data_IF_904974207515
#
_entry.id   IF_904974207515
#
_cell.length_a   1.000
_cell.length_b   1.000
_cell.length_c   1.000
_cell.angle_alpha   90.00
_cell.angle_beta   90.00
_cell.angle_gamma   90.00
#
_symmetry.space_group_name_H-M   'P 1'
#
loop_
_entity.id
_entity.type
_entity.pdbx_description
1 polymer ?
#
# COMPACT_ATOMS: atom_id res chain seq x y z
N UNK A 1 31.27 15.37 -7.09
CA UNK A 1 29.81 14.81 -6.83
C UNK A 1 30.52 13.39 -7.54
N UNK A 2 30.51 12.52 -6.52
CA UNK A 2 30.53 10.99 -6.72
C UNK A 2 29.64 10.84 -7.73
N UNK A 3 30.49 9.74 -8.80
CA UNK A 3 29.58 9.51 -10.35
C UNK A 3 27.86 8.37 -10.11
N UNK A 4 28.14 7.96 -8.86
CA UNK A 4 26.78 6.91 -7.95
C UNK A 4 26.25 8.03 -7.30
N UNK A 5 26.71 9.39 -7.08
CA UNK A 5 25.45 9.72 -6.51
C UNK A 5 24.26 10.91 -7.87
N UNK A 6 24.80 10.74 -9.09
CA UNK A 6 24.33 11.68 -9.98
C UNK A 6 23.75 10.61 -10.75
N UNK A 7 23.86 8.97 -10.84
CA UNK A 7 23.09 8.17 -11.34
C UNK A 7 21.93 7.95 -10.23
N UNK A 8 22.04 7.40 -9.34
CA UNK A 8 20.75 7.28 -8.64
C UNK A 8 19.64 8.93 -8.51
N UNK A 9 20.25 9.42 -8.49
CA UNK A 9 19.40 10.68 -9.05
C UNK A 9 18.49 10.67 -10.14
N UNK A 10 19.38 10.97 -11.25
CA UNK A 10 19.00 10.32 -12.10
C UNK A 10 17.98 9.09 -12.62
N UNK A 11 18.27 8.02 -11.86
CA UNK A 11 17.00 6.84 -11.50
C UNK A 11 15.88 7.50 -10.82
N UNK A 12 16.15 8.47 -9.96
CA UNK A 12 15.04 8.30 -9.14
C UNK A 12 14.02 9.58 -10.02
N UNK A 13 14.50 10.08 -10.71
CA UNK A 13 13.66 11.31 -11.67
C UNK A 13 13.09 10.32 -12.81
N UNK A 14 13.77 9.40 -13.22
CA UNK A 14 13.17 8.01 -13.90
C UNK A 14 12.07 7.93 -13.59
N UNK A 15 11.92 7.13 -12.59
CA UNK A 15 11.27 6.58 -11.48
C UNK A 15 9.95 7.34 -11.59
N UNK A 16 10.10 8.34 -11.16
CA UNK A 16 8.63 9.67 -10.86
C UNK A 16 8.37 9.91 -11.78
N UNK A 17 9.51 9.95 -12.85
CA UNK A 17 8.41 10.04 -14.31
C UNK A 17 7.16 8.85 -14.94
N UNK A 18 8.50 7.70 -14.27
CA UNK A 18 7.24 6.44 -14.91
C UNK A 18 6.22 5.89 -13.92
N UNK A 19 6.13 6.62 -12.53
CA UNK A 19 4.99 6.54 -11.24
C UNK A 19 4.02 7.32 -12.53
N UNK A 20 4.32 8.60 -12.79
CA UNK A 20 3.64 9.79 -13.37
C UNK A 20 2.51 9.47 -14.58
N UNK A 21 3.50 8.84 -15.24
CA UNK A 21 2.44 8.81 -16.51
C UNK A 21 1.52 7.41 -16.62
N UNK A 22 1.54 6.62 -15.25
CA UNK A 22 0.83 5.55 -15.25
C UNK A 22 -0.03 4.20 -16.44
N UNK A 23 1.74 4.30 -17.12
CA UNK A 23 1.01 3.71 -18.60
C UNK A 23 1.33 2.32 -18.12
N UNK A 24 1.97 2.26 -17.26
CA UNK A 24 2.62 1.08 -16.29
C UNK A 24 1.58 0.85 -15.30
N UNK A 25 1.70 -0.81 -14.43
CA UNK A 25 0.87 -0.59 -13.37
C UNK A 25 2.09 -0.31 -12.54
N UNK A 26 1.83 0.22 -10.82
CA UNK A 26 2.75 0.72 -10.17
C UNK A 26 3.67 -0.13 -9.72
N UNK A 27 2.81 -1.19 -9.70
CA UNK A 27 3.76 -2.65 -9.05
C UNK A 27 4.64 -3.20 -9.78
N UNK A 28 4.43 -3.29 -11.08
CA UNK A 28 5.02 -3.63 -12.40
C UNK A 28 6.37 -2.57 -12.54
N UNK A 29 6.48 -1.77 -12.50
CA UNK A 29 7.47 -0.04 -13.07
C UNK A 29 8.20 -0.38 -11.70
N UNK A 30 7.63 -0.64 -10.14
CA UNK A 30 8.37 -1.14 -9.21
C UNK A 30 9.44 -2.24 -9.42
N UNK A 31 8.91 -3.23 -9.87
CA UNK A 31 9.98 -4.21 -10.00
C UNK A 31 10.96 -4.22 -11.12
N UNK A 32 10.88 -3.61 -12.37
CA UNK A 32 11.30 -2.93 -13.36
C UNK A 32 12.50 -2.21 -13.13
N UNK A 33 12.22 -1.53 -12.53
CA UNK A 33 13.39 -0.52 -11.40
C UNK A 33 14.64 -0.88 -10.79
N UNK A 34 13.61 -2.28 -9.67
CA UNK A 34 14.48 -2.63 -8.77
C UNK A 34 15.48 -3.81 -9.41
N UNK A 35 15.21 -4.33 -10.49
CA UNK A 35 15.53 -5.31 -11.51
C UNK A 35 16.79 -4.84 -12.21
N UNK A 36 16.49 -3.17 -12.44
CA UNK A 36 17.15 -2.45 -13.51
C UNK A 36 18.27 -2.28 -11.92
N UNK A 37 18.37 -1.41 -11.32
CA UNK A 37 19.40 -1.24 -10.33
C UNK A 37 20.23 -2.37 -9.46
N UNK A 38 19.92 -3.76 -9.53
CA UNK A 38 20.36 -4.94 -9.54
C UNK A 38 21.18 -5.27 -10.53
N UNK A 39 20.78 -5.76 -11.55
CA UNK A 39 21.69 -5.58 -12.77
C UNK A 39 22.81 -4.83 -13.27
N UNK A 40 22.46 -3.14 -12.94
CA UNK A 40 23.28 -2.14 -12.87
C UNK A 40 24.65 -2.33 -12.10
N UNK A 41 24.25 -3.29 -11.08
CA UNK A 41 25.55 -3.38 -9.75
C UNK A 41 25.53 -2.11 -8.42
N UNK A 42 24.38 -1.46 -8.86
CA UNK A 42 24.07 -0.40 -7.71
C UNK A 42 24.04 -0.70 -6.52
N UNK A 43 22.72 -1.56 -6.20
CA UNK A 43 22.64 -2.15 -5.10
C UNK A 43 22.56 -3.80 -5.48
N UNK A 44 23.02 -4.38 -4.39
CA UNK A 44 23.17 -5.46 -4.37
C UNK A 44 21.84 -6.68 -4.06
N UNK A 45 21.45 -7.92 -4.50
CA UNK A 45 20.45 -8.51 -3.76
C UNK A 45 19.42 -8.32 -3.28
N UNK A 46 20.30 -8.45 -1.55
CA UNK A 46 19.75 -7.98 -0.20
C UNK A 46 18.81 -6.70 -0.51
N UNK A 47 20.06 -5.85 -0.46
CA UNK A 47 19.49 -4.17 -0.42
C UNK A 47 17.92 -3.75 -1.11
N UNK A 48 18.03 -4.75 -2.61
CA UNK A 48 16.99 -4.53 -3.98
C UNK A 48 15.53 -5.13 -2.83
N UNK A 49 16.22 -6.19 -2.41
CA UNK A 49 14.60 -7.04 -1.71
C UNK A 49 14.55 -6.40 -0.68
N UNK A 50 15.58 -5.12 0.05
CA UNK A 50 14.87 -5.26 1.82
C UNK A 50 13.66 -4.24 2.01
N UNK A 51 13.07 -3.29 0.54
CA UNK A 51 11.46 -3.08 0.79
C UNK A 51 10.65 -4.21 0.88
N UNK A 52 11.14 -5.18 1.11
CA UNK A 52 10.29 -6.11 0.71
C UNK A 52 9.67 -6.71 2.03
N UNK A 53 11.03 -6.70 3.09
CA UNK A 53 10.83 -6.96 4.38
C UNK A 53 10.85 -5.81 5.63
N UNK A 54 10.33 -4.76 4.59
CA UNK A 54 10.06 -3.81 5.84
C UNK A 54 8.52 -3.37 6.39
N UNK A 55 9.02 -3.36 8.23
CA UNK A 55 7.92 -3.78 8.50
C UNK A 55 5.92 -3.05 8.11
N UNK A 56 6.29 -1.41 7.51
CA UNK A 56 5.37 -1.51 6.81
C UNK A 56 4.93 -2.15 5.74
N UNK A 57 5.56 -2.50 4.73
CA UNK A 57 5.44 -3.48 3.86
C UNK A 57 3.99 -5.14 4.12
N UNK A 58 5.25 -5.67 5.14
CA UNK A 58 4.56 -6.65 5.67
C UNK A 58 2.91 -6.24 6.62
N UNK A 59 3.23 -4.83 7.17
CA UNK A 59 2.54 -5.00 7.45
C UNK A 59 0.68 -4.74 6.88
N UNK A 60 0.89 -4.26 5.59
CA UNK A 60 -0.19 -4.13 4.67
C UNK A 60 -0.66 -5.31 4.44
N UNK A 61 0.56 -6.20 3.75
CA UNK A 61 0.47 -7.57 3.53
C UNK A 61 -0.55 -8.08 4.66
N UNK A 62 -0.53 -8.00 5.69
CA UNK A 62 -1.05 -8.67 7.09
C UNK A 62 -2.52 -8.09 7.20
N UNK A 63 -3.02 -6.75 6.91
CA UNK A 63 -4.26 -5.89 6.94
C UNK A 63 -4.96 -6.62 5.61
N UNK A 64 -4.18 -6.87 4.26
CA UNK A 64 -5.35 -7.90 3.34
C UNK A 64 -5.43 -9.07 3.77
N UNK A 65 -4.94 -9.50 5.08
CA UNK A 65 -5.27 -11.41 5.00
C UNK A 65 -6.38 -10.83 5.88
N UNK A 66 -6.02 -10.10 7.09
CA UNK A 66 -7.41 -9.77 8.05
C UNK A 66 -8.56 -9.42 7.73
N UNK A 67 -8.66 -8.43 6.74
CA UNK A 67 -9.75 -8.23 5.73
C UNK A 67 -10.15 -8.97 5.21
N UNK A 68 -9.23 -9.87 4.46
CA UNK A 68 -10.30 -11.22 3.74
C UNK A 68 -10.53 -12.03 5.13
N UNK A 69 -9.83 -11.91 6.10
CA UNK A 69 -10.51 -13.27 6.90
C UNK A 69 -11.88 -12.51 8.03
N UNK A 70 -11.67 -11.56 7.90
CA UNK A 70 -13.47 -10.79 8.29
C UNK A 70 -14.44 -11.14 7.40
N UNK A 71 -13.66 -10.63 5.96
CA UNK A 71 -14.88 -10.92 5.00
C UNK A 71 -15.26 -12.10 4.65
N UNK A 72 -14.72 -13.18 5.18
CA UNK A 72 -14.83 -14.83 4.68
C UNK A 72 -15.98 -15.19 6.48
N UNK A 73 -15.52 -14.72 7.49
CA UNK A 73 -16.02 -15.33 9.00
C UNK A 73 -17.43 -14.41 8.65
N UNK A 74 -17.79 -13.38 7.60
CA UNK A 74 -19.09 -12.68 7.88
C UNK A 74 -19.41 -11.75 9.13
N UNK A 75 -18.50 -11.31 9.98
CA UNK A 75 -18.28 -10.29 10.47
C UNK A 75 -18.15 -8.78 10.15
N UNK A 76 -18.09 -8.81 8.80
CA UNK A 76 -18.18 -7.63 8.26
C UNK A 76 -19.63 -7.36 8.10
N UNK A 77 -20.45 -8.64 7.81
CA UNK A 77 -21.53 -8.54 7.87
C UNK A 77 -22.90 -8.17 8.83
N UNK A 78 -22.17 -8.55 10.03
CA UNK A 78 -22.73 -8.42 11.58
C UNK A 78 -22.75 -7.38 11.78
N UNK A 79 -21.73 -6.66 11.74
CA UNK A 79 -21.07 -5.17 12.39
C UNK A 79 -21.66 -4.24 11.12
N UNK A 80 -21.79 -4.82 9.97
CA UNK A 80 -22.50 -3.73 8.67
C UNK A 80 -24.46 -3.24 9.55
N UNK A 81 -25.03 -4.93 9.82
CA UNK A 81 -26.68 -4.99 9.98
C UNK A 81 -26.87 -4.06 11.34
N UNK A 82 -25.12 -4.61 12.50
CA UNK A 82 -25.57 -3.26 13.92
C UNK A 82 -25.15 -1.49 13.22
N UNK A 83 -24.56 -1.14 12.72
CA UNK A 83 -24.71 -0.22 11.99
C UNK A 83 -25.68 0.36 11.54
N UNK A 84 -26.48 -0.28 10.50
CA UNK A 84 -27.73 -0.26 9.62
C UNK A 84 -28.88 -0.44 10.47
N UNK A 85 -29.25 -1.23 11.90
CA UNK A 85 -30.16 -1.13 12.50
C UNK A 85 -30.18 0.36 12.95
N UNK A 86 -28.99 0.98 13.97
CA UNK A 86 -28.64 1.92 14.66
C UNK A 86 -28.90 3.48 13.68
N UNK A 87 -28.99 3.60 12.17
CA UNK A 87 -29.48 4.15 11.30
C UNK A 87 -30.78 4.28 11.01
N UNK A 88 -31.52 3.63 11.29
CA UNK A 88 -33.12 3.09 11.05
C UNK A 88 -33.72 3.75 12.58
N UNK A 89 -33.50 3.77 13.59
CA UNK A 89 -33.61 3.98 14.93
C UNK A 89 -33.84 6.04 14.76
N UNK A 90 -32.21 6.04 14.45
CA UNK A 90 -31.81 7.86 14.41
C UNK A 90 -30.63 8.02 13.78
N UNK A 91 -30.87 8.07 12.12
CA UNK A 91 -30.30 8.94 11.22
C UNK A 91 -29.04 9.54 11.39
N UNK A 92 -29.03 10.60 12.20
CA UNK A 92 -28.34 11.80 12.80
C UNK A 92 -27.49 11.03 13.67
N UNK A 93 -28.04 10.60 14.62
CA UNK A 93 -27.49 9.78 16.04
C UNK A 93 -26.41 8.80 14.92
N UNK A 94 -26.61 7.98 14.37
CA UNK A 94 -25.67 6.99 13.69
C UNK A 94 -24.87 7.62 13.01
N UNK A 95 -24.90 8.36 12.01
CA UNK A 95 -23.93 9.27 11.53
C UNK A 95 -22.90 9.58 12.46
N UNK A 96 -23.21 10.50 13.32
CA UNK A 96 -22.33 10.67 14.26
C UNK A 96 -21.85 9.72 14.96
N UNK A 97 -22.15 8.41 15.20
CA UNK A 97 -21.91 7.59 15.89
C UNK A 97 -20.42 7.06 15.24
N UNK A 98 -20.49 6.50 13.97
CA UNK A 98 -20.09 5.78 13.35
C UNK A 98 -18.46 7.37 12.84
N UNK A 99 -19.22 8.57 12.47
CA UNK A 99 -18.08 9.48 12.48
C UNK A 99 -17.09 9.32 13.63
N UNK A 100 -17.58 9.21 15.09
CA UNK A 100 -16.76 9.15 16.42
C UNK A 100 -15.87 7.59 16.37
N UNK A 101 -16.33 7.30 15.65
CA UNK A 101 -15.59 5.11 15.46
C UNK A 101 -14.50 5.10 14.83
N UNK A 102 -14.72 5.87 13.26
CA UNK A 102 -13.99 5.91 12.18
C UNK A 102 -13.02 7.06 11.97
N UNK A 103 -13.46 8.45 12.44
CA UNK A 103 -13.07 9.19 12.63
C UNK A 103 -11.40 9.61 13.61
#
# INVERSE_FOLDING_TARGET
MSANILVVFALVLVAIVLFAWERVPFDVTAVIIMVTLMLSGILTPEEGLAGLSNAATVTIGAMFILSEGLRRTGVLSIVGDYFAQLAQRNYWGAVAAMMSVIG
#
